data_IF_737548674998
#
_entry.id   IF_737548674998
#
_cell.length_a   1.000
_cell.length_b   1.000
_cell.length_c   1.000
_cell.angle_alpha   90.00
_cell.angle_beta   90.00
_cell.angle_gamma   90.00
#
_symmetry.space_group_name_H-M   'P 1'
#
loop_
_entity.id
_entity.type
_entity.pdbx_description
1 polymer ?
#
# COMPACT_ATOMS: atom_id res chain seq x y z
N UNK A 1 20.48 -18.56 -2.74
CA UNK A 1 20.32 -19.02 -1.06
C UNK A 1 19.08 -18.80 -0.37
N UNK A 2 18.45 -18.14 0.03
CA UNK A 2 17.28 -18.10 0.20
C UNK A 2 15.54 -19.06 -0.84
N UNK A 3 15.86 -19.60 -1.65
CA UNK A 3 15.16 -20.09 -2.36
C UNK A 3 14.14 -18.84 -3.55
N UNK A 4 15.30 -17.43 -3.70
CA UNK A 4 14.34 -16.57 -4.51
C UNK A 4 15.14 -16.12 -5.48
N UNK A 5 14.94 -16.19 -6.72
CA UNK A 5 15.63 -16.40 -8.28
C UNK A 5 15.16 -14.95 -8.96
N UNK A 6 14.36 -14.12 -8.54
CA UNK A 6 14.42 -12.54 -8.98
C UNK A 6 13.70 -11.38 -8.22
N UNK A 7 14.13 -10.72 -7.95
CA UNK A 7 13.98 -8.98 -7.46
C UNK A 7 13.27 -8.09 -7.96
N UNK A 8 11.67 -7.67 -7.59
CA UNK A 8 11.76 -6.39 -7.94
C UNK A 8 11.71 -5.11 -7.00
N UNK A 9 13.03 -4.42 -7.25
CA UNK A 9 13.37 -3.48 -6.80
C UNK A 9 12.54 -1.59 -6.36
N UNK A 10 12.92 -1.04 -5.80
CA UNK A 10 11.81 0.39 -5.78
C UNK A 10 13.27 1.29 -6.22
N UNK A 11 12.35 1.85 -7.21
CA UNK A 11 13.11 3.13 -7.48
C UNK A 11 12.32 4.69 -6.54
N UNK A 12 12.80 5.66 -6.34
CA UNK A 12 12.31 6.39 -4.94
C UNK A 12 12.93 7.64 -5.25
N UNK A 13 12.09 8.25 -6.56
CA UNK A 13 12.49 9.62 -6.47
C UNK A 13 11.96 10.71 -5.33
N UNK A 14 12.96 11.50 -5.08
CA UNK A 14 12.37 12.56 -4.08
C UNK A 14 11.91 13.72 -4.47
N UNK A 15 10.97 14.33 -3.78
CA UNK A 15 9.94 15.46 -4.85
C UNK A 15 10.65 16.06 -5.69
N UNK A 16 9.59 16.48 -6.65
CA UNK A 16 10.50 17.02 -8.03
C UNK A 16 11.39 16.79 -8.86
N UNK A 17 11.92 15.76 -8.12
CA UNK A 17 13.31 14.67 -8.93
C UNK A 17 12.29 14.18 -10.08
N UNK A 18 13.68 14.06 -11.27
CA UNK A 18 13.03 13.33 -12.47
C UNK A 18 12.97 12.05 -12.49
N UNK A 19 12.01 11.04 -12.86
CA UNK A 19 11.88 9.52 -12.56
C UNK A 19 12.64 9.34 -13.15
N UNK A 20 13.05 9.31 -14.91
CA UNK A 20 13.88 8.54 -15.49
C UNK A 20 14.97 8.60 -15.01
N UNK A 21 15.70 10.14 -14.70
CA UNK A 21 17.24 10.46 -13.71
C UNK A 21 17.06 9.33 -12.42
N UNK A 22 16.20 8.96 -12.03
CA UNK A 22 16.07 8.33 -10.62
C UNK A 22 16.29 6.69 -11.42
N UNK A 23 15.41 6.35 -12.56
CA UNK A 23 15.44 4.79 -12.80
C UNK A 23 16.83 4.85 -13.40
N UNK A 24 17.38 5.71 -14.23
CA UNK A 24 19.22 5.23 -14.66
C UNK A 24 20.26 5.28 -13.21
N UNK A 25 19.67 6.19 -12.57
CA UNK A 25 20.93 5.86 -11.09
C UNK A 25 20.38 4.55 -10.66
N UNK A 26 19.46 3.80 -10.35
CA UNK A 26 18.88 2.75 -10.08
C UNK A 26 19.27 1.55 -10.92
N UNK A 27 19.53 1.93 -12.32
CA UNK A 27 20.21 0.48 -13.05
C UNK A 27 21.59 0.40 -13.35
N UNK A 28 22.12 1.66 -12.91
CA UNK A 28 23.71 1.77 -13.16
C UNK A 28 24.38 1.33 -11.95
N UNK A 29 23.65 1.30 -10.82
CA UNK A 29 23.85 0.66 -9.39
C UNK A 29 23.56 -0.89 -9.15
N UNK A 30 22.82 -1.37 -9.77
CA UNK A 30 22.17 -2.72 -9.48
C UNK A 30 22.83 -3.65 -10.76
N UNK A 31 22.80 -3.17 -12.30
CA UNK A 31 23.44 -4.09 -13.46
C UNK A 31 24.53 -4.63 -13.20
N UNK A 32 25.84 -3.93 -12.69
CA UNK A 32 26.91 -4.80 -12.05
C UNK A 32 26.75 -5.79 -11.28
N UNK A 33 25.97 -5.34 -10.17
CA UNK A 33 26.10 -6.29 -9.20
C UNK A 33 25.06 -7.39 -9.07
N UNK A 34 23.80 -7.29 -9.60
CA UNK A 34 22.92 -8.25 -9.16
C UNK A 34 23.28 -9.73 -10.00
N UNK A 35 22.78 -10.45 -8.69
CA UNK A 35 23.29 -12.29 -8.95
C UNK A 35 22.49 -12.56 -9.20
N UNK A 36 21.06 -12.60 -9.74
CA UNK A 36 19.89 -12.92 -10.27
C UNK A 36 19.07 -11.75 -10.60
N UNK A 37 18.11 -12.30 -11.79
CA UNK A 37 16.95 -11.20 -12.58
C UNK A 37 16.41 -10.43 -11.33
N UNK A 38 16.14 -9.57 -12.14
CA UNK A 38 15.59 -8.04 -11.26
C UNK A 38 14.91 -7.23 -12.35
N UNK A 39 13.50 -6.86 -11.41
CA UNK A 39 13.08 -5.46 -12.15
C UNK A 39 12.78 -4.55 -11.48
N UNK A 40 12.13 -3.21 -11.81
CA UNK A 40 11.93 -2.44 -10.91
C UNK A 40 10.52 -1.12 -10.79
N UNK A 41 10.00 -1.43 -9.85
CA UNK A 41 8.69 -0.47 -9.56
C UNK A 41 9.06 0.85 -9.51
N UNK A 42 8.38 2.18 -9.97
CA UNK A 42 8.94 3.00 -10.21
C UNK A 42 8.36 4.00 -9.05
N UNK A 43 8.23 4.74 -7.81
CA UNK A 43 7.61 5.91 -7.27
C UNK A 43 7.30 6.87 -7.86
N UNK A 44 5.71 7.04 -7.62
CA UNK A 44 5.29 8.80 -7.92
C UNK A 44 4.91 9.03 -6.80
N UNK A 45 5.69 10.04 -6.58
CA UNK A 45 5.99 10.84 -5.03
C UNK A 45 5.70 12.25 -5.21
N UNK A 46 5.43 13.06 -6.80
CA UNK A 46 5.05 13.96 -7.14
C UNK A 46 3.91 13.83 -7.92
N UNK A 47 3.15 14.90 -8.34
CA UNK A 47 2.02 14.99 -9.80
C UNK A 47 2.39 16.12 -10.57
N UNK A 48 2.44 16.13 -11.73
CA UNK A 48 2.91 17.04 -12.91
C UNK A 48 2.57 16.48 -14.24
N UNK A 49 2.58 17.38 -15.44
CA UNK A 49 2.61 17.27 -16.77
C UNK A 49 3.95 16.45 -16.92
N UNK A 50 4.96 16.61 -16.20
CA UNK A 50 6.36 16.23 -16.87
C UNK A 50 6.12 14.54 -15.82
N UNK A 51 5.73 14.47 -14.62
CA UNK A 51 5.71 12.93 -14.33
C UNK A 51 4.88 12.07 -15.26
N UNK A 52 3.48 12.40 -15.41
CA UNK A 52 2.71 11.93 -16.46
C UNK A 52 3.24 11.44 -18.29
N UNK A 53 4.03 12.13 -18.66
CA UNK A 53 5.16 12.37 -19.82
C UNK A 53 6.02 11.44 -19.37
N UNK A 54 6.77 11.28 -18.25
CA UNK A 54 8.17 10.28 -17.75
C UNK A 54 7.44 9.07 -17.54
N UNK A 55 6.47 8.69 -17.09
CA UNK A 55 6.00 7.39 -16.52
C UNK A 55 4.94 6.57 -18.43
N UNK A 56 4.88 7.35 -19.07
CA UNK A 56 4.71 7.01 -20.82
C UNK A 56 6.35 6.82 -21.04
N UNK A 57 7.27 7.19 -21.01
CA UNK A 57 8.64 6.83 -21.31
C UNK A 57 9.29 5.69 -20.79
N UNK A 58 8.71 5.63 -19.29
CA UNK A 58 9.30 4.61 -18.26
C UNK A 58 8.59 2.96 -18.60
N UNK A 59 7.41 3.10 -19.34
CA UNK A 59 6.19 2.29 -20.33
C UNK A 59 6.89 1.54 -21.34
N UNK A 60 6.90 2.55 -22.14
CA UNK A 60 7.20 2.32 -23.72
C UNK A 60 8.54 1.94 -24.01
N UNK A 61 9.78 2.30 -23.33
CA UNK A 61 10.85 2.11 -23.80
C UNK A 61 11.85 1.81 -22.03
N UNK A 62 11.49 2.02 -21.32
CA UNK A 62 12.05 1.44 -20.18
C UNK A 62 11.74 -0.06 -19.43
N UNK A 63 10.40 -0.40 -19.94
CA UNK A 63 10.32 -1.84 -19.27
C UNK A 63 9.30 -2.12 -18.07
N UNK A 64 9.22 -0.74 -17.52
CA UNK A 64 8.86 -0.60 -16.18
C UNK A 64 7.09 -0.66 -16.47
N UNK A 65 6.30 -1.47 -15.96
CA UNK A 65 4.54 -1.65 -16.25
C UNK A 65 4.57 -1.38 -14.58
N UNK A 66 4.61 -0.90 -13.61
CA UNK A 66 4.52 -0.82 -12.42
C UNK A 66 5.04 0.35 -11.42
N UNK A 67 3.91 1.33 -10.77
CA UNK A 67 4.38 2.13 -10.13
C UNK A 67 3.47 2.65 -8.68
N UNK A 68 4.53 2.92 -7.85
CA UNK A 68 3.96 2.91 -6.47
C UNK A 68 4.13 4.65 -6.18
N UNK A 69 2.60 4.09 -5.58
CA UNK A 69 2.15 5.85 -4.48
C UNK A 69 2.34 5.45 -3.05
N UNK A 70 2.05 6.74 -2.62
CA UNK A 70 2.00 6.57 -0.90
C UNK A 70 0.64 7.44 -0.87
N UNK A 71 -0.20 7.00 -0.11
CA UNK A 71 -0.52 7.87 0.93
C UNK A 71 -0.77 8.41 2.43
N UNK A 72 0.24 7.89 2.63
CA UNK A 72 1.15 8.50 3.94
C UNK A 72 2.60 9.08 3.40
N UNK A 73 3.36 9.57 4.31
CA UNK A 73 4.78 10.35 4.54
C UNK A 73 4.21 11.73 3.93
N UNK A 74 3.32 12.67 4.61
CA UNK A 74 3.35 13.97 4.69
C UNK A 74 4.28 14.83 4.78
N UNK A 75 4.40 15.61 3.75
CA UNK A 75 5.45 16.24 2.90
C UNK A 75 6.73 15.88 2.42
N UNK A 76 6.77 14.56 2.43
CA UNK A 76 7.77 13.69 1.67
C UNK A 76 7.43 12.89 0.34
N UNK A 77 6.30 11.82 0.29
CA UNK A 77 5.98 11.10 -0.48
C UNK A 77 4.48 11.52 -1.37
N UNK A 78 3.67 12.12 0.18
CA UNK A 78 2.00 11.31 -0.15
C UNK A 78 1.54 12.16 -0.76
N UNK A 79 0.40 11.77 -2.01
CA UNK A 79 -0.07 12.20 -2.94
C UNK A 79 -1.57 12.28 -2.25
N UNK A 80 -1.87 13.33 -2.60
CA UNK A 80 -3.82 13.30 -2.43
C UNK A 80 -4.79 12.86 -3.04
N UNK A 81 -6.25 12.66 -2.93
CA UNK A 81 -6.92 12.51 -3.79
C UNK A 81 -7.15 12.65 -4.77
N UNK A 82 -7.27 13.56 -5.32
CA UNK A 82 -7.06 14.70 -6.60
C UNK A 82 -5.73 14.25 -7.47
N UNK A 83 -4.65 13.72 -7.11
CA UNK A 83 -3.49 14.14 -7.51
C UNK A 83 -3.36 11.89 -7.51
N UNK A 84 -3.93 11.04 -6.72
CA UNK A 84 -4.00 9.91 -6.99
C UNK A 84 -5.39 9.52 -8.14
N UNK A 85 -5.94 10.11 -7.88
CA UNK A 85 -7.55 9.94 -9.42
C UNK A 85 -6.71 10.16 -10.58
N UNK A 86 -5.83 10.96 -10.78
CA UNK A 86 -5.40 11.68 -12.13
C UNK A 86 -3.63 10.70 -12.52
N UNK A 87 -3.22 9.93 -11.46
CA UNK A 87 -2.32 8.71 -11.41
C UNK A 87 -2.67 7.35 -11.95
N UNK A 88 -4.26 7.08 -10.98
CA UNK A 88 -4.62 5.99 -11.82
C UNK A 88 -5.36 5.62 -13.37
N UNK A 89 -6.12 6.87 -13.16
CA UNK A 89 -6.48 7.23 -14.51
C UNK A 89 -5.28 7.09 -15.68
N UNK A 90 -4.24 7.83 -15.47
CA UNK A 90 -2.77 7.44 -16.09
C UNK A 90 -2.47 6.14 -16.29
N UNK A 91 -2.29 5.72 -14.79
CA UNK A 91 -1.35 3.97 -14.61
C UNK A 91 -2.47 3.14 -15.36
N UNK A 92 -4.01 2.94 -15.91
CA UNK A 92 -4.82 2.86 -16.40
C UNK A 92 -4.68 2.76 -17.98
N UNK A 93 -4.33 3.96 -18.44
CA UNK A 93 -4.36 4.58 -20.10
C UNK A 93 -2.91 3.63 -20.71
N UNK A 94 -1.94 4.01 -19.41
CA UNK A 94 -0.96 2.58 -19.80
C UNK A 94 -0.57 1.71 -19.83
N UNK A 95 -1.65 0.86 -18.86
CA UNK A 95 -1.83 -0.54 -18.42
C UNK A 95 -1.32 -0.52 -17.54
N UNK A 96 -0.58 -0.13 -16.73
CA UNK A 96 0.53 -0.41 -15.61
C UNK A 96 -0.25 -0.86 -14.40
N UNK A 97 0.65 -1.22 -13.69
CA UNK A 97 0.34 -1.85 -12.10
C UNK A 97 0.14 -0.89 -11.21
N UNK A 98 -0.86 -0.25 -10.06
CA UNK A 98 -0.90 0.37 -9.62
C UNK A 98 -0.92 0.46 -8.19
N UNK A 99 0.68 0.19 -7.69
CA UNK A 99 0.70 0.16 -6.16
C UNK A 99 0.56 0.91 -5.19
N UNK A 100 -0.55 0.97 -3.99
CA UNK A 100 -0.26 2.17 -3.21
C UNK A 100 -0.15 1.33 -1.64
N UNK A 101 1.13 2.23 -1.30
CA UNK A 101 1.02 2.30 0.64
C UNK A 101 0.11 2.98 0.86
N UNK A 102 -0.80 2.27 1.46
CA UNK A 102 -2.24 2.65 2.04
C UNK A 102 -2.28 3.23 3.54
N UNK A 103 -1.82 4.13 4.36
CA UNK A 103 -1.91 4.43 5.49
C UNK A 103 -2.53 6.11 5.53
N UNK A 104 -3.61 6.13 6.33
CA UNK A 104 -4.09 7.88 6.41
C UNK A 104 -2.70 8.75 6.62
N UNK A 105 -2.11 9.68 5.88
CA UNK A 105 -0.61 10.21 5.85
C UNK A 105 -1.07 11.64 6.94
N UNK A 106 -2.67 12.17 6.67
CA UNK A 106 -2.41 12.98 7.70
C UNK A 106 -2.69 12.77 9.29
N UNK A 107 -3.50 11.70 9.69
CA UNK A 107 -3.81 11.17 10.56
C UNK A 107 -2.43 10.67 11.54
N UNK A 108 -1.67 9.97 10.62
CA UNK A 108 -0.36 9.63 10.81
C UNK A 108 0.42 10.63 11.51
N UNK A 109 0.33 11.79 10.88
CA UNK A 109 1.62 12.59 11.27
C UNK A 109 0.81 13.59 12.34
N UNK A 110 -0.64 13.24 12.93
CA UNK A 110 -1.12 13.89 14.24
C UNK A 110 -0.68 13.05 15.14
N UNK A 111 -1.54 12.04 14.91
CA UNK A 111 -0.71 10.33 15.60
C UNK A 111 0.70 10.26 16.10
N UNK A 112 1.65 10.67 15.76
CA UNK A 112 3.35 10.68 16.29
C UNK A 112 3.53 11.83 16.46
N UNK A 113 2.73 12.83 16.40
CA UNK A 113 2.93 14.22 16.88
C UNK A 113 2.56 14.19 18.68
N UNK A 114 1.48 13.68 18.81
CA UNK A 114 0.26 13.44 19.59
C UNK A 114 1.37 12.66 20.44
N UNK A 115 1.66 11.19 20.39
CA UNK A 115 2.52 10.67 20.69
C UNK A 115 3.50 10.80 21.46
N UNK A 116 4.45 11.34 20.75
CA UNK A 116 5.28 12.48 21.43
C UNK A 116 5.60 13.16 22.33
N UNK A 117 4.40 14.02 21.99
CA UNK A 117 3.96 15.39 23.16
C UNK A 117 3.40 14.51 24.70
N UNK A 118 2.91 13.35 24.71
CA UNK A 118 2.39 11.93 25.71
C UNK A 118 3.94 12.16 26.21
N UNK A 119 4.92 12.06 25.63
CA UNK A 119 6.52 11.68 26.05
C UNK A 119 6.80 10.03 25.73
N UNK A 120 5.73 9.49 24.90
CA UNK A 120 5.94 8.26 24.69
C UNK A 120 7.39 8.25 23.30
N UNK A 121 8.72 8.34 23.18
CA UNK A 121 9.23 8.35 22.10
C UNK A 121 10.37 6.98 21.82
N UNK A 122 9.83 5.61 22.68
CA UNK A 122 10.44 4.56 22.32
C UNK A 122 9.51 3.73 21.19
N UNK A 123 10.43 2.89 21.05
CA UNK A 123 9.91 2.40 19.35
C UNK A 123 8.24 1.62 19.40
N UNK A 124 7.31 1.92 20.78
CA UNK A 124 6.81 1.23 20.77
C UNK A 124 5.49 2.49 19.99
N UNK A 125 5.57 3.65 20.03
CA UNK A 125 5.09 4.84 19.48
C UNK A 125 5.11 4.47 18.14
N UNK A 126 5.31 4.15 17.02
CA UNK A 126 5.12 3.25 15.93
C UNK A 126 3.83 2.86 15.93
N UNK A 127 3.74 1.73 16.71
CA UNK A 127 1.98 1.40 16.98
C UNK A 127 1.57 2.09 16.88
N UNK A 128 1.48 2.45 18.35
CA UNK A 128 0.34 3.62 19.07
C UNK A 128 -0.23 5.04 17.92
N UNK A 129 0.84 5.72 17.34
CA UNK A 129 0.81 6.25 16.25
C UNK A 129 0.05 6.31 14.61
N UNK A 130 -0.10 4.58 14.79
CA UNK A 130 -0.81 4.35 13.25
C UNK A 130 -1.37 3.40 13.36
N UNK A 131 -2.72 3.41 14.34
CA UNK A 131 -3.61 2.06 14.95
C UNK A 131 -4.15 1.44 13.55
N UNK A 132 -4.49 0.41 13.40
CA UNK A 132 -4.78 -0.60 12.32
C UNK A 132 -5.75 0.30 11.51
N UNK A 133 -7.28 0.98 11.98
CA UNK A 133 -7.73 2.05 10.92
C UNK A 133 -7.59 2.92 10.13
N UNK A 134 -6.55 3.20 10.66
CA UNK A 134 -5.86 4.18 9.58
C UNK A 134 -5.18 3.72 8.23
N UNK A 135 -5.07 2.35 8.50
CA UNK A 135 -4.48 1.75 7.19
C UNK A 135 -6.26 1.50 6.29
N UNK A 136 -6.84 0.72 7.11
CA UNK A 136 -7.86 0.17 6.92
C UNK A 136 -9.00 1.45 6.30
N UNK A 137 -8.94 3.08 6.70
CA UNK A 137 -9.43 3.69 5.67
C UNK A 137 -9.02 3.85 4.43
N UNK A 138 -7.59 3.95 4.58
CA UNK A 138 -6.52 4.37 3.11
C UNK A 138 -6.92 3.27 2.56
N UNK A 139 -7.12 2.49 2.59
CA UNK A 139 -6.90 1.28 1.66
C UNK A 139 -8.23 1.03 1.39
N UNK A 140 -9.67 1.17 1.90
CA UNK A 140 -10.86 1.65 1.52
C UNK A 140 -10.85 2.83 0.79
N UNK A 141 -10.24 4.07 0.92
CA UNK A 141 -10.39 4.60 0.08
C UNK A 141 -9.38 4.76 -1.57
N UNK A 142 -8.46 3.99 -1.60
CA UNK A 142 -7.47 3.48 -2.28
C UNK A 142 -8.37 2.81 -3.30
N UNK A 143 -8.92 1.59 -3.01
CA UNK A 143 -10.13 0.77 -3.74
C UNK A 143 -11.01 1.59 -4.27
N UNK A 144 -11.56 2.53 -3.43
CA UNK A 144 -12.68 3.33 -4.34
C UNK A 144 -12.18 4.09 -5.20
N UNK A 145 -11.05 4.84 -5.06
CA UNK A 145 -10.40 6.22 -6.35
C UNK A 145 -10.02 5.35 -7.63
N UNK A 146 -9.44 3.73 -7.63
CA UNK A 146 -9.40 2.89 -8.09
C UNK A 146 -10.33 2.31 -9.33
N UNK A 147 -11.66 2.21 -8.64
CA UNK A 147 -12.80 1.74 -8.93
C UNK A 147 -13.69 2.61 -10.04
N UNK A 148 -13.68 4.30 -9.50
CA UNK A 148 -13.81 4.85 -10.10
C UNK A 148 -13.20 5.41 -11.06
N UNK A 149 -11.85 5.34 -11.25
CA UNK A 149 -10.86 5.47 -12.03
C UNK A 149 -11.20 4.14 -13.60
N UNK A 150 -11.43 2.85 -12.97
CA UNK A 150 -11.64 1.87 -13.32
C UNK A 150 -9.97 1.12 -14.02
N UNK A 151 -8.97 1.33 -12.56
CA UNK A 151 -7.88 1.14 -12.81
C UNK A 151 -7.82 0.08 -11.88
N UNK A 152 -6.54 -1.13 -12.20
CA UNK A 152 -6.47 -1.97 -10.86
C UNK A 152 -5.59 -1.41 -10.10
N UNK A 153 -6.13 -1.94 -8.89
CA UNK A 153 -5.03 -1.72 -7.38
C UNK A 153 -4.64 -2.60 -6.90
N UNK A 154 -2.98 -2.58 -6.77
CA UNK A 154 -2.54 -3.32 -5.58
C UNK A 154 -2.09 -3.13 -4.44
N UNK A 155 -2.79 -3.22 -3.17
CA UNK A 155 -1.86 -2.84 -2.28
C UNK A 155 -0.96 -3.42 -1.78
N UNK A 156 0.05 -2.81 -1.27
CA UNK A 156 1.28 -3.34 -0.84
C UNK A 156 1.16 -3.33 0.54
N UNK A 157 1.83 -4.38 0.92
CA UNK A 157 2.32 -3.98 2.99
C UNK A 157 1.21 -4.40 3.94
N UNK A 158 0.07 -4.54 3.29
CA UNK A 158 -1.29 -5.71 3.95
C UNK A 158 -0.73 -6.12 5.67
N UNK A 159 -0.89 -5.28 6.70
CA UNK A 159 -0.53 -5.64 7.88
C UNK A 159 -2.22 -6.13 9.00
N UNK A 160 -2.61 -5.34 9.05
CA UNK A 160 -3.80 -5.79 9.40
C UNK A 160 -5.17 -6.47 9.18
N UNK A 161 -5.91 -7.50 10.19
CA UNK A 161 -6.77 -8.30 9.66
C UNK A 161 -7.96 -6.90 9.21
N UNK A 162 -8.47 -5.33 9.73
CA UNK A 162 -9.23 -4.87 9.06
C UNK A 162 -8.73 -4.22 7.46
N UNK A 163 -7.55 -4.15 7.73
CA UNK A 163 -7.07 -3.96 6.16
C UNK A 163 -7.99 -5.18 4.96
N UNK A 164 -6.99 -5.84 5.46
CA UNK A 164 -7.59 -7.72 4.87
C UNK A 164 -8.95 -7.68 4.67
N UNK A 165 -10.49 -7.35 5.58
CA UNK A 165 -11.42 -7.50 5.66
C UNK A 165 -12.15 -6.12 4.69
N UNK A 166 -11.52 -5.63 4.30
CA UNK A 166 -11.86 -4.05 3.49
C UNK A 166 -11.72 -4.62 1.61
N UNK A 167 -10.34 -5.32 1.58
CA UNK A 167 -10.04 -6.23 0.36
C UNK A 167 -10.90 -7.32 0.30
N UNK A 168 -10.65 -8.06 1.08
CA UNK A 168 -11.89 -9.18 0.90
C UNK A 168 -13.59 -8.82 0.69
N UNK A 169 -13.92 -7.62 1.02
CA UNK A 169 -15.24 -7.16 0.74
C UNK A 169 -15.08 -6.16 -0.66
N UNK A 170 -14.53 -5.76 -0.85
CA UNK A 170 -14.23 -5.07 -2.26
C UNK A 170 -13.90 -6.57 -3.22
N UNK A 171 -13.56 -7.84 -3.22
CA UNK A 171 -13.06 -8.22 -3.36
C UNK A 171 -14.28 -9.31 -4.12
N UNK A 172 -15.42 -9.25 -3.31
CA UNK A 172 -17.05 -10.05 -2.90
C UNK A 172 -17.55 -8.97 -4.06
N UNK A 173 -17.61 -7.58 -4.04
CA UNK A 173 -18.45 -6.51 -4.80
C UNK A 173 -17.73 -7.24 -5.99
N UNK A 174 -16.77 -7.65 -6.63
CA UNK A 174 -16.14 -7.84 -8.29
C UNK A 174 -15.32 -6.28 -8.08
N UNK A 175 -15.05 -5.38 -7.71
CA UNK A 175 -13.68 -4.71 -7.37
C UNK A 175 -12.51 -5.40 -8.26
N UNK A 176 -11.78 -4.71 -8.39
CA UNK A 176 -10.29 -5.25 -9.59
C UNK A 176 -9.11 -5.11 -8.37
N UNK A 177 -8.98 -5.65 -7.19
CA UNK A 177 -8.49 -5.08 -6.41
C UNK A 177 -7.04 -6.59 -6.13
N UNK A 178 -6.31 -6.67 -5.77
CA UNK A 178 -4.83 -7.23 -5.33
C UNK A 178 -4.23 -6.83 -4.00
N UNK A 179 -3.97 -8.10 -3.25
CA UNK A 179 -2.80 -7.52 -2.19
C UNK A 179 -1.69 -8.50 -1.72
N UNK A 180 -0.80 -7.61 -1.25
CA UNK A 180 0.55 -8.09 -0.97
C UNK A 180 0.55 -8.04 0.84
N UNK A 181 0.96 -8.81 0.89
CA UNK A 181 1.76 -8.44 2.51
C UNK A 181 3.00 -8.84 2.90
N UNK A 182 3.38 -8.94 3.72
CA UNK A 182 5.09 -8.74 3.95
C UNK A 182 5.04 -10.67 4.67
N UNK A 183 6.42 -11.39 4.77
CA UNK A 183 7.00 -12.16 5.65
C UNK A 183 6.34 -12.01 7.12
N UNK A 184 7.08 -10.67 7.14
CA UNK A 184 7.01 -10.09 9.10
C UNK A 184 5.34 -10.10 9.03
N UNK A 185 4.21 -9.19 8.16
CA UNK A 185 3.12 -8.96 8.64
C UNK A 185 2.43 -10.29 8.93
N UNK A 186 2.89 -11.24 7.82
CA UNK A 186 2.20 -13.05 7.72
C UNK A 186 2.84 -13.91 9.22
N UNK A 187 3.96 -13.54 9.54
CA UNK A 187 4.35 -14.33 10.63
C UNK A 187 4.90 -13.60 12.19
N UNK A 188 4.65 -12.40 12.08
CA UNK A 188 4.62 -12.18 13.20
C UNK A 188 4.22 -11.05 13.52
N UNK A 189 3.95 -10.49 15.43
CA UNK A 189 3.20 -9.37 16.11
C UNK A 189 4.12 -8.09 16.67
N UNK A 190 2.91 -7.56 17.11
CA UNK A 190 3.82 -6.03 17.53
C UNK A 190 3.99 -6.14 18.67
N UNK A 191 3.73 -7.17 19.67
CA UNK A 191 4.62 -7.38 20.68
C UNK A 191 5.95 -7.03 20.71
N UNK A 192 6.90 -7.08 19.95
CA UNK A 192 8.16 -7.07 19.54
C UNK A 192 8.41 -5.46 20.01
N UNK A 193 7.77 -4.57 19.99
CA UNK A 193 7.92 -2.84 20.11
C UNK A 193 7.47 -2.72 21.46
N UNK A 194 7.43 -3.38 22.48
CA UNK A 194 7.10 -3.64 23.68
C UNK A 194 8.54 -4.59 24.79
N UNK A 195 8.86 -4.80 23.91
CA UNK A 195 10.31 -5.70 24.06
C UNK A 195 11.48 -4.36 25.21
N UNK A 196 11.91 -5.37 26.71
CA UNK A 196 12.56 -3.92 27.21
C UNK A 196 13.87 -3.74 26.55
N UNK A 197 14.36 -4.46 25.89
CA UNK A 197 15.85 -4.20 25.39
C UNK A 197 15.09 -3.07 23.76
N UNK A 198 15.62 -1.79 23.89
CA UNK A 198 15.45 -0.90 22.89
C UNK A 198 15.70 -1.40 21.71
N UNK A 199 16.88 -2.18 21.49
CA UNK A 199 17.58 -2.73 20.01
C UNK A 199 16.72 -3.58 19.23
N UNK A 200 16.34 -4.22 20.41
CA UNK A 200 15.32 -5.17 19.86
C UNK A 200 13.94 -4.59 19.37
N UNK A 201 13.47 -3.98 19.99
CA UNK A 201 12.25 -3.04 19.87
C UNK A 201 12.23 -2.30 18.33
N UNK A 202 13.27 -1.66 18.10
CA UNK A 202 13.51 -0.63 16.99
C UNK A 202 14.20 -1.25 16.37
N UNK A 203 14.41 -2.99 15.80
CA UNK A 203 14.98 -3.21 14.67
C UNK A 203 13.73 -3.78 14.32
N UNK A 204 12.48 -4.12 14.73
CA UNK A 204 11.04 -4.09 14.08
C UNK A 204 10.41 -3.06 13.14
N UNK A 205 10.55 -2.18 14.02
CA UNK A 205 10.02 -0.41 12.94
C UNK A 205 10.09 -0.72 11.74
N UNK A 206 9.27 -0.54 11.20
CA UNK A 206 8.26 -0.83 9.92
C UNK A 206 7.05 -0.09 9.90
N UNK A 207 6.69 0.27 8.62
CA UNK A 207 5.36 0.60 7.90
C UNK A 207 4.45 -0.30 7.21
N UNK A 208 3.55 -0.48 6.97
CA UNK A 208 2.54 -0.11 8.44
C UNK A 208 3.19 -1.26 9.04
N UNK A 209 2.89 -0.82 10.45
CA UNK A 209 3.84 -1.31 11.92
C UNK A 209 3.20 -2.98 11.88
N UNK A 210 3.99 -3.67 12.53
CA UNK A 210 3.23 -5.38 12.84
C UNK A 210 2.32 -5.16 14.28
N UNK A 211 0.82 -5.43 14.07
CA UNK A 211 0.07 -5.28 15.13
C UNK A 211 0.05 -5.74 16.20
N UNK A 212 -0.34 -5.69 17.71
CA UNK A 212 -0.13 -6.40 18.68
C UNK A 212 -1.03 -7.65 18.86
N UNK A 213 -2.51 -7.52 17.72
CA UNK A 213 -3.20 -8.61 17.94
C UNK A 213 -2.52 -10.56 17.41
N UNK A 214 -2.34 -10.92 18.17
CA UNK A 214 -1.32 -11.93 18.31
C UNK A 214 -2.45 -13.03 16.97
N UNK A 215 -3.30 -12.54 16.62
CA UNK A 215 -4.26 -13.60 15.41
C UNK A 215 -3.95 -12.83 14.51
N UNK A 216 -3.50 -11.52 14.36
CA UNK A 216 -2.94 -11.08 12.83
C UNK A 216 -2.03 -12.21 12.08
N UNK A 217 -0.89 -12.08 12.95
CA UNK A 217 -0.19 -13.35 11.15
C UNK A 217 -1.11 -14.38 11.14
N UNK A 218 -1.76 -15.24 12.02
CA UNK A 218 -2.93 -16.69 11.49
C UNK A 218 -3.68 -15.90 10.68
N UNK A 219 -4.09 -14.73 10.79
CA UNK A 219 -5.59 -14.13 9.48
C UNK A 219 -4.96 -13.88 8.46
N UNK A 220 -3.59 -13.11 8.17
CA UNK A 220 -3.04 -12.36 6.80
C UNK A 220 -2.54 -14.15 6.18
N UNK A 221 -2.25 -15.02 6.97
CA UNK A 221 -1.89 -16.52 6.49
C UNK A 221 -3.37 -17.14 5.75
N UNK A 222 -4.26 -17.11 6.16
CA UNK A 222 -5.78 -17.34 5.56
C UNK A 222 -5.92 -16.61 4.95
N UNK A 223 -5.74 -15.35 4.64
CA UNK A 223 -6.00 -14.52 3.64
C UNK A 223 -5.16 -14.73 2.26
N UNK A 224 -3.83 -15.49 2.59
CA UNK A 224 -2.75 -15.64 1.64
C UNK A 224 -3.51 -17.02 1.28
N UNK A 225 -3.37 -17.76 1.78
CA UNK A 225 -4.14 -19.35 1.54
C UNK A 225 -5.81 -19.11 0.64
N UNK A 226 -6.48 -18.37 0.95
CA UNK A 226 -7.86 -18.22 0.20
C UNK A 226 -7.63 -17.80 -1.00
N UNK A 227 -6.59 -16.71 -1.47
CA UNK A 227 -6.68 -15.84 -2.71
C UNK A 227 -7.28 -14.49 -2.31
N UNK A 228 -7.72 -14.09 -1.09
CA UNK A 228 -7.84 -12.79 -0.68
C UNK A 228 -6.27 -11.33 -0.75
N UNK A 229 -5.14 -12.21 -0.18
CA UNK A 229 -4.00 -12.15 -0.51
C UNK A 229 -3.60 -12.78 -1.70
N UNK A 230 -2.48 -12.23 -2.49
CA UNK A 230 -2.03 -12.62 -3.93
C UNK A 230 -1.10 -12.98 -3.66
N UNK A 231 0.15 -12.41 -3.13
CA UNK A 231 1.32 -12.49 -2.92
C UNK A 231 1.91 -12.27 -1.54
N UNK A 232 3.05 -12.68 -1.35
CA UNK A 232 4.12 -12.36 0.09
C UNK A 232 5.18 -11.77 -0.83
N UNK A 233 5.67 -10.70 -0.13
CA UNK A 233 6.78 -10.37 -0.07
C UNK A 233 7.68 -10.16 0.55
N UNK A 234 9.00 -9.87 1.10
CA UNK A 234 9.81 -9.89 2.26
C UNK A 234 10.08 -7.85 2.75
N UNK A 235 9.34 -6.94 1.66
CA UNK A 235 9.71 -5.74 1.56
C UNK A 235 11.32 -5.40 2.59
N UNK A 236 12.06 -6.07 1.93
CA UNK A 236 13.45 -6.24 2.86
C UNK A 236 14.04 -4.65 2.45
N UNK A 237 14.48 -4.24 3.44
CA UNK A 237 15.18 -2.91 3.68
C UNK A 237 15.92 -2.69 5.25
N UNK A 238 17.40 -2.96 4.99
CA UNK A 238 17.88 -3.28 6.36
C UNK A 238 18.63 -2.38 6.89
N UNK A 239 18.93 -2.34 8.02
CA UNK A 239 19.48 -1.20 8.61
C UNK A 239 19.92 -1.82 10.07
N UNK A 240 21.21 -1.68 10.50
CA UNK A 240 22.28 -2.18 11.21
C UNK A 240 21.69 -1.70 12.87
N UNK A 241 21.63 -1.70 13.99
CA UNK A 241 21.40 -1.29 15.18
C UNK A 241 21.88 0.03 15.28
N UNK A 242 22.95 0.45 15.26
CA UNK A 242 23.97 1.73 15.08
C UNK A 242 22.93 2.72 14.12
N UNK A 243 22.21 2.66 13.09
CA UNK A 243 21.31 3.25 12.10
C UNK A 243 20.28 3.27 12.70
N UNK A 244 19.48 2.18 13.13
CA UNK A 244 18.18 2.29 13.92
C UNK A 244 18.56 3.47 15.69
N UNK A 245 19.61 3.67 16.15
CA UNK A 245 19.95 4.14 17.14
C UNK A 245 19.82 5.56 16.58
N UNK A 246 19.51 6.02 15.03
CA UNK A 246 19.21 7.43 14.93
C UNK A 246 17.77 7.90 15.84
N UNK A 247 16.96 7.28 15.97
CA UNK A 247 15.62 7.54 17.08
C UNK A 247 15.33 6.82 17.99
N UNK A 248 17.12 7.09 18.67
CA UNK A 248 16.85 6.59 20.11
C UNK A 248 15.94 7.29 21.05
N UNK A 249 15.81 8.59 20.92
CA UNK A 249 14.83 9.80 21.41
C UNK A 249 13.92 10.17 20.91
N UNK A 250 13.49 9.51 19.62
CA UNK A 250 12.72 9.68 19.03
C UNK A 250 12.40 8.74 17.80
N UNK A 251 10.81 7.92 18.44
CA UNK A 251 10.51 6.98 17.32
C UNK A 251 10.44 7.16 16.00
N UNK A 252 10.02 8.69 15.51
CA UNK A 252 9.80 8.77 14.40
C UNK A 252 11.00 9.20 13.11
N UNK A 253 12.31 9.20 13.66
CA UNK A 253 13.14 9.32 13.40
C UNK A 253 13.92 8.06 13.29
N UNK A 254 13.56 6.85 13.63
CA UNK A 254 14.23 5.23 13.59
C UNK A 254 13.62 4.70 12.00
N UNK A 255 15.00 4.81 11.04
CA UNK A 255 14.31 4.36 9.82
C UNK A 255 13.36 3.31 9.74
N UNK A 256 12.46 3.16 8.99
CA UNK A 256 11.77 2.26 8.82
C UNK A 256 12.42 0.73 7.84
N UNK A 257 12.24 -0.58 8.68
CA UNK A 257 12.57 -1.67 7.40
C UNK A 257 12.91 -2.52 8.46
N UNK A 258 12.63 -3.70 7.65
CA UNK A 258 13.27 -5.04 8.10
C UNK A 258 14.42 -5.82 7.58
N UNK A 259 14.63 -7.34 7.62
CA UNK A 259 15.13 -8.37 6.40
C UNK A 259 14.47 -9.22 6.67
N UNK A 260 14.35 -9.65 5.06
CA UNK A 260 13.65 -11.04 5.47
C UNK A 260 13.62 -11.43 3.34
N UNK A 261 14.74 -11.07 2.92
CA UNK A 261 14.63 -11.62 1.76
C UNK A 261 15.54 -12.95 1.22
N UNK A 262 16.38 -13.40 2.21
CA UNK A 262 16.69 -14.39 2.90
C UNK A 262 15.62 -15.51 3.14
N UNK A 263 15.03 -14.95 3.93
CA UNK A 263 14.00 -15.82 4.75
C UNK A 263 12.85 -16.44 4.33
N UNK A 264 11.91 -15.37 3.88
CA UNK A 264 11.07 -15.59 3.10
C UNK A 264 9.98 -16.68 2.82
N UNK A 265 11.17 -17.56 2.24
CA UNK A 265 10.88 -18.66 1.37
C UNK A 265 10.79 -19.90 2.68
N UNK A 266 11.06 -19.87 3.58
CA UNK A 266 10.87 -21.19 4.33
C UNK A 266 10.26 -20.60 5.56
N UNK A 267 10.29 -19.27 5.86
CA UNK A 267 9.32 -18.85 7.18
C UNK A 267 7.77 -18.62 6.74
N UNK A 268 7.53 -18.50 5.36
CA UNK A 268 5.81 -18.83 4.31
C UNK A 268 6.21 -20.47 4.85
N UNK A 269 6.83 -21.40 4.32
CA UNK A 269 6.61 -22.54 4.20
C UNK A 269 6.66 -23.43 5.25
N UNK A 270 6.80 -22.74 6.30
CA UNK A 270 6.60 -23.19 8.08
C UNK A 270 5.77 -23.05 8.17
N UNK A 271 5.08 -21.54 8.34
CA UNK A 271 4.00 -20.92 8.73
C UNK A 271 2.47 -21.06 7.93
N UNK A 272 2.76 -21.35 6.92
CA UNK A 272 2.05 -21.49 5.69
C UNK A 272 1.77 -23.07 5.27
N UNK A 273 2.40 -24.30 4.89
CA UNK A 273 2.40 -25.55 4.43
C UNK A 273 2.33 -26.21 5.35
N UNK A 274 3.53 -26.14 6.52
CA UNK A 274 3.59 -27.37 7.84
C UNK A 274 2.64 -26.65 8.65
N UNK A 275 2.34 -25.17 8.95
CA UNK A 275 1.31 -24.62 9.50
C UNK A 275 -0.33 -25.18 9.38
N UNK A 276 -0.14 -26.06 8.00
CA UNK A 276 -1.47 -26.38 7.73
C UNK A 276 -2.36 -25.54 7.13
N UNK A 277 -2.15 -24.25 6.71
CA UNK A 277 -2.98 -23.06 6.34
C UNK A 277 -3.16 -23.34 4.63
N UNK A 278 -1.89 -23.58 4.13
CA UNK A 278 -2.06 -23.64 2.35
C UNK A 278 -1.22 -24.92 2.00
N UNK A 279 -1.72 -25.63 0.65
CA UNK A 279 -0.52 -26.80 -0.03
C UNK A 279 1.09 -26.36 -0.29
N UNK A 280 1.43 -27.22 -0.82
CA UNK A 280 2.78 -26.33 -1.58
C UNK A 280 2.22 -25.99 -2.88
N UNK A 281 1.02 -25.99 -3.06
CA UNK A 281 0.78 -25.45 -4.68
C UNK A 281 0.55 -23.68 -4.74
N UNK A 282 -0.22 -23.50 -3.71
CA UNK A 282 -0.74 -22.57 -3.15
C UNK A 282 0.60 -21.51 -2.78
N UNK A 283 1.78 -22.01 -1.76
CA UNK A 283 2.74 -21.90 -1.66
C UNK A 283 3.66 -21.43 -2.96
N UNK A 284 3.70 -21.91 -3.50
CA UNK A 284 4.30 -21.49 -5.20
C UNK A 284 3.30 -20.27 -5.40
N UNK A 285 2.34 -20.75 -5.59
CA UNK A 285 1.67 -19.42 -6.39
C UNK A 285 1.38 -18.04 -5.48
N UNK A 286 2.05 -17.84 -3.92
CA UNK A 286 1.82 -16.60 -3.87
C UNK A 286 3.49 -16.40 -3.66
N UNK A 287 4.52 -17.34 -3.80
CA UNK A 287 6.04 -16.97 -3.34
C UNK A 287 6.04 -16.30 -4.74
N UNK A 288 5.50 -16.78 -6.26
CA UNK A 288 6.16 -16.50 -7.33
C UNK A 288 5.45 -16.55 -8.60
N UNK A 289 4.34 -17.52 -8.81
CA UNK A 289 3.26 -17.44 -9.93
C UNK A 289 2.40 -16.54 -9.31
N UNK A 290 2.12 -15.51 -8.43
CA UNK A 290 1.10 -14.66 -8.95
C UNK A 290 2.09 -13.62 -9.20
N UNK A 291 3.14 -13.42 -8.33
CA UNK A 291 3.88 -11.87 -8.45
C UNK A 291 3.95 -12.16 -10.30
N UNK A 292 4.51 -13.38 -11.14
CA UNK A 292 4.63 -13.11 -12.77
C UNK A 292 3.41 -12.96 -13.86
N UNK A 293 2.29 -13.29 -13.00
CA UNK A 293 0.86 -13.10 -13.60
C UNK A 293 0.93 -11.61 -13.87
N UNK A 294 0.46 -10.93 -12.05
CA UNK A 294 0.57 -9.11 -12.07
C UNK A 294 1.49 -8.77 -12.83
N UNK A 295 2.57 -8.80 -12.64
CA UNK A 295 3.96 -8.05 -13.69
C UNK A 295 3.69 -8.73 -15.07
N UNK A 296 3.47 -9.24 -15.70
CA UNK A 296 3.01 -9.68 -16.91
C UNK A 296 4.96 -10.67 -17.10
N UNK A 297 4.76 -10.90 -16.39
CA UNK A 297 6.37 -12.25 -16.55
C UNK A 297 6.09 -13.70 -16.84
N UNK A 298 4.80 -14.29 -16.95
CA UNK A 298 4.46 -15.51 -16.21
C UNK A 298 3.97 -15.89 -17.99
N UNK A 299 3.97 -17.16 -18.73
CA UNK A 299 4.81 -18.64 -17.60
C UNK A 299 6.29 -18.80 -18.01
N UNK A 300 7.14 -17.44 -18.53
CA UNK A 300 8.63 -16.91 -18.35
C UNK A 300 9.24 -17.24 -17.22
N UNK A 301 8.91 -16.85 -16.37
CA UNK A 301 9.04 -17.01 -14.87
C UNK A 301 7.68 -17.67 -14.05
N UNK A 302 8.35 -18.01 -13.01
CA UNK A 302 7.04 -18.51 -11.66
C UNK A 302 6.30 -19.96 -11.89
N UNK A 303 6.89 -20.79 -13.27
CA UNK A 303 6.72 -21.66 -13.50
C UNK A 303 7.68 -22.70 -14.38
N UNK A 304 7.28 -24.22 -13.61
CA UNK A 304 8.37 -25.15 -14.74
C UNK A 304 8.05 -25.82 -15.62
N UNK A 305 7.85 -25.33 -16.74
CA UNK A 305 7.29 -25.69 -17.91
C UNK A 305 8.39 -25.58 -19.34
N UNK A 306 8.66 -26.20 -20.08
CA UNK A 306 9.53 -26.11 -21.49
C UNK A 306 9.16 -24.89 -22.20
N UNK A 307 10.19 -23.90 -22.44
CA UNK A 307 10.17 -22.47 -22.72
C UNK A 307 9.69 -22.02 -21.72
N UNK A 308 10.45 -21.97 -20.11
CA UNK A 308 10.56 -21.31 -19.34
C UNK A 308 11.63 -20.52 -18.73
N UNK A 309 12.32 -19.91 -18.20
CA UNK A 309 13.47 -19.16 -17.59
C UNK A 309 13.66 -20.48 -16.47
N UNK A 310 15.09 -21.01 -16.58
CA UNK A 310 15.80 -21.99 -15.45
C UNK A 310 15.84 -21.50 -14.47
N UNK A 311 15.22 -20.44 -13.82
CA UNK A 311 15.01 -20.16 -12.20
C UNK A 311 14.35 -20.99 -11.79
N UNK A 312 15.38 -22.22 -10.70
CA UNK A 312 14.82 -23.40 -10.60
C UNK A 312 15.15 -23.47 -8.90
N UNK A 313 14.48 -24.18 -7.87
CA UNK A 313 14.86 -23.84 -6.52
C UNK A 313 14.40 -25.66 -6.36
N UNK A 314 15.68 -25.88 -6.46
CA UNK A 314 15.40 -27.65 -5.16
C UNK A 314 15.20 -27.68 -4.00
N UNK A 315 13.78 -27.61 -3.14
CA UNK A 315 13.48 -27.64 -1.98
C UNK A 315 13.72 -28.91 -1.19
N UNK A 316 13.83 -29.33 -0.11
CA UNK A 316 13.39 -30.24 0.75
C UNK A 316 13.03 -29.46 1.84
N UNK A 317 11.61 -30.49 1.92
CA UNK A 317 10.32 -30.16 2.65
C UNK A 317 10.65 -30.97 4.59
N UNK A 318 11.91 -31.68 4.21
CA UNK A 318 11.96 -32.23 5.25
C UNK A 318 13.10 -31.56 6.35
N UNK A 319 13.98 -31.18 5.22
CA UNK A 319 15.34 -30.83 5.93
C UNK A 319 14.57 -29.08 7.26
N UNK A 320 15.54 -29.15 7.98
CA UNK A 320 15.32 -28.63 8.72
C UNK A 320 15.88 -26.80 9.31
N UNK A 321 16.28 -26.23 9.47
CA UNK A 321 17.35 -24.76 10.01
C UNK A 321 16.50 -24.16 11.16
N UNK A 322 16.98 -23.58 11.53
CA UNK A 322 17.56 -22.06 12.68
C UNK A 322 17.44 -21.01 11.86
N UNK A 323 16.84 -19.97 12.17
CA UNK A 323 17.09 -18.98 11.39
C UNK A 323 18.52 -17.90 12.99
N UNK A 324 19.35 -17.48 12.39
CA UNK A 324 20.33 -16.94 13.23
C UNK A 324 20.43 -15.93 11.99
N UNK A 325 20.98 -14.46 13.01
CA UNK A 325 21.74 -13.07 12.17
C UNK A 325 23.50 -13.71 12.31
N UNK A 326 24.01 -14.84 12.85
CA UNK A 326 25.05 -15.27 12.71
C UNK A 326 25.34 -16.62 11.48
N UNK A 327 24.23 -16.61 11.08
CA UNK A 327 24.81 -17.51 10.05
C UNK A 327 23.49 -16.93 8.75
N UNK A 328 22.93 -15.57 8.65
CA UNK A 328 22.75 -14.94 7.72
C UNK A 328 23.46 -14.37 7.10
N UNK A 329 23.36 -14.44 5.80
CA UNK A 329 23.86 -13.73 4.12
C UNK A 329 23.20 -12.00 3.72
N UNK A 330 22.16 -12.17 4.27
CA UNK A 330 21.50 -10.80 3.99
C UNK A 330 22.54 -9.61 4.90
N UNK A 331 22.24 -9.04 4.65
CA UNK A 331 23.30 -7.75 5.31
C UNK A 331 22.47 -7.20 6.48
N UNK A 332 22.63 -7.03 7.42
CA UNK A 332 22.00 -6.32 8.95
C UNK A 332 22.71 -7.56 10.14
N UNK A 333 22.55 -6.63 11.33
CA UNK A 333 23.09 -7.26 13.02
C UNK A 333 21.96 -7.96 13.14
N UNK A 334 21.25 -8.22 12.37
CA UNK A 334 19.64 -8.38 13.49
C UNK A 334 19.01 -9.14 12.43
N UNK A 335 18.72 -10.45 12.72
CA UNK A 335 17.00 -11.12 12.14
C UNK A 335 16.11 -11.21 13.06
N UNK A 336 14.70 -10.98 12.18
CA UNK A 336 13.49 -10.74 12.68
C UNK A 336 12.41 -11.91 13.22
N UNK A 337 13.38 -13.32 12.72
CA UNK A 337 12.94 -14.48 12.62
C UNK A 337 13.82 -15.35 13.53
N UNK A 338 14.84 -14.99 14.46
CA UNK A 338 16.10 -15.46 15.41
C UNK A 338 15.46 -16.67 16.13
N UNK A 339 16.01 -17.52 15.80
CA UNK A 339 15.57 -18.80 16.67
C UNK A 339 14.41 -18.96 15.86
N UNK A 340 13.71 -18.82 15.34
CA UNK A 340 12.64 -19.74 14.76
C UNK A 340 13.43 -20.99 13.60
N UNK A 341 12.92 -22.47 14.62
CA UNK A 341 12.75 -23.43 13.47
C UNK A 341 12.33 -23.67 12.23
N UNK A 342 12.84 -23.56 11.15
CA UNK A 342 12.01 -23.86 10.08
C UNK A 342 12.15 -24.69 9.09
N UNK A 343 11.31 -25.83 8.48
CA UNK A 343 11.10 -26.94 7.57
C UNK A 343 10.98 -26.12 6.40
N UNK A 344 11.51 -26.93 4.94
CA UNK A 344 11.25 -26.39 3.89
C UNK A 344 12.65 -25.32 3.77
N UNK A 345 13.97 -25.74 3.26
CA UNK A 345 14.77 -25.52 2.85
C UNK A 345 15.42 -25.60 1.66
N UNK A 346 16.07 -24.49 0.91
CA UNK A 346 16.32 -24.53 -0.70
C UNK A 346 17.97 -25.43 -0.64
N UNK A 347 18.15 -26.53 -0.76
CA UNK A 347 19.32 -27.31 -1.20
C UNK A 347 20.14 -26.88 -2.28
N UNK A 348 18.87 -26.43 -3.42
CA UNK A 348 19.61 -25.69 -4.51
C UNK A 348 18.93 -24.47 -5.28
N UNK A 349 19.78 -24.17 -5.61
CA UNK A 349 18.82 -22.68 -6.01
C UNK A 349 19.67 -22.66 -7.49
N UNK A 350 18.95 -22.81 -8.83
CA UNK A 350 19.25 -22.38 -10.13
C UNK A 350 18.89 -21.03 -10.27
N UNK A 351 20.09 -20.35 -11.22
CA UNK A 351 19.52 -19.10 -11.71
C UNK A 351 20.18 -19.08 -13.35
N UNK A 352 18.75 -18.67 -13.95
CA UNK A 352 19.74 -18.63 -15.71
C UNK A 352 20.29 -19.71 -16.06
N UNK A 353 19.62 -20.91 -15.43
CA UNK A 353 19.88 -22.62 -15.99
C UNK A 353 21.52 -22.77 -15.27
N UNK A 354 22.23 -22.25 -14.55
CA UNK A 354 23.45 -22.26 -13.46
C UNK A 354 23.36 -22.14 -12.05
N UNK A 355 23.99 -23.32 -11.66
CA UNK A 355 23.58 -23.68 -10.40
C UNK A 355 24.36 -22.47 -9.73
N UNK A 356 24.02 -21.69 -8.72
CA UNK A 356 23.92 -20.31 -7.76
C UNK A 356 24.35 -20.82 -6.68
N UNK A 357 23.67 -21.77 -6.21
CA UNK A 357 24.02 -22.03 -4.77
C UNK A 357 23.72 -23.44 -4.84
N UNK A 358 24.38 -24.08 -3.33
CA UNK A 358 24.48 -25.98 -3.75
C UNK A 358 25.42 -26.32 -2.56
N UNK A 359 24.65 -27.03 -1.28
CA UNK A 359 24.96 -27.21 0.05
C UNK A 359 25.75 -26.54 0.63
N UNK A 360 25.10 -25.44 0.66
CA UNK A 360 25.65 -23.97 2.09
C UNK A 360 26.54 -22.99 1.19
N UNK A 361 26.93 -23.41 0.00
CA UNK A 361 27.97 -22.63 -1.01
C UNK A 361 27.24 -21.84 -2.35
N UNK A 362 27.56 -20.50 -1.80
CA UNK A 362 27.12 -19.68 -3.28
C UNK A 362 28.55 -19.51 -4.37
N UNK A 363 28.05 -19.65 -5.41
CA UNK A 363 28.76 -19.61 -6.70
C UNK A 363 27.91 -18.46 -7.72
N UNK A 364 27.82 -17.00 -7.39
CA UNK A 364 27.59 -16.30 -8.49
C UNK A 364 28.98 -15.19 -8.89
N UNK A 365 29.05 -14.79 -10.20
CA UNK A 365 29.44 -13.69 -9.99
C UNK A 365 28.80 -12.54 -10.09
N UNK A 366 29.20 -11.42 -9.29
CA UNK A 366 28.64 -10.36 -9.72
C UNK A 366 27.83 -9.66 -11.07
N UNK A 367 26.54 -9.14 -11.10
CA UNK A 367 26.48 -9.21 -12.48
C UNK A 367 26.27 -10.16 -13.15
N UNK A 368 25.93 -11.21 -12.93
CA UNK A 368 25.47 -12.26 -13.77
C UNK A 368 23.78 -12.01 -13.66
N UNK A 369 23.25 -11.88 -13.03
CA UNK A 369 21.75 -11.32 -13.22
C UNK A 369 21.20 -9.81 -14.20
N UNK A 370 20.25 -9.75 -15.10
CA UNK A 370 19.85 -9.31 -15.71
C UNK A 370 18.57 -8.23 -15.21
N UNK A 371 18.68 -7.28 -16.21
CA UNK A 371 17.27 -6.44 -16.04
C UNK A 371 16.17 -7.02 -16.84
N UNK A 372 15.08 -7.42 -16.25
CA UNK A 372 14.15 -7.86 -16.95
C UNK A 372 12.74 -6.96 -17.42
N UNK A 373 12.73 -6.16 -18.49
CA UNK A 373 11.52 -5.44 -18.92
C UNK A 373 10.33 -6.31 -18.97
N UNK A 374 9.43 -5.31 -18.05
CA UNK A 374 8.02 -5.89 -17.97
C UNK A 374 7.06 -5.26 -18.74
N UNK A 375 6.44 -5.74 -19.24
CA UNK A 375 5.20 -5.49 -20.42
C UNK A 375 4.51 -4.77 -19.62
N UNK A 376 3.37 -4.10 -20.62
CA UNK A 376 2.25 -3.22 -19.88
C UNK A 376 1.26 -4.54 -20.20
N UNK A 377 0.35 -4.07 -19.75
CA UNK A 377 -1.24 -4.41 -20.07
C UNK A 377 -1.82 -6.07 -19.46
N UNK A 378 -0.68 -6.65 -18.30
CA UNK A 378 -0.84 -7.63 -17.55
C UNK A 378 -2.63 -8.61 -18.15
N UNK A 379 -2.97 -9.86 -18.38
CA UNK A 379 -3.85 -10.06 -18.91
C UNK A 379 -4.75 -10.44 -17.60
N UNK A 380 -4.06 -10.71 -16.69
CA UNK A 380 -4.52 -11.18 -15.03
C UNK A 380 -5.14 -10.33 -14.75
N UNK A 381 -4.67 -8.99 -15.01
CA UNK A 381 -5.77 -7.53 -14.66
C UNK A 381 -6.53 -7.43 -15.76
N UNK A 382 -6.01 -6.63 -16.67
CA UNK A 382 -6.62 -5.65 -17.67
C UNK A 382 -8.33 -6.82 -18.76
N UNK A 383 -7.51 -8.03 -18.53
CA UNK A 383 -8.73 -8.58 -19.77
C UNK A 383 -10.08 -8.42 -19.20
N UNK A 384 -10.27 -8.68 -17.66
CA UNK A 384 -11.56 -8.49 -17.06
C UNK A 384 -12.25 -7.27 -17.16
N UNK A 385 -10.85 -5.98 -16.56
CA UNK A 385 -11.54 -4.58 -17.04
C UNK A 385 -12.09 -4.50 -18.39
N UNK A 386 -11.40 -4.70 -19.43
CA UNK A 386 -11.67 -4.30 -20.69
C UNK A 386 -13.32 -4.73 -20.71
N UNK A 387 -13.60 -5.52 -20.46
CA UNK A 387 -15.31 -5.91 -20.52
C UNK A 387 -15.75 -5.14 -19.57
N UNK A 388 -15.09 -5.06 -18.38
CA UNK A 388 -15.71 -3.90 -17.59
C UNK A 388 -16.58 -2.60 -17.75
N UNK A 389 -15.40 -1.99 -18.21
CA UNK A 389 -15.71 -0.54 -18.97
C UNK A 389 -16.39 -0.69 -20.42
N UNK A 390 -16.39 -1.75 -21.05
CA UNK A 390 -17.75 -1.50 -21.88
C UNK A 390 -19.10 -1.57 -21.25
N UNK A 391 -19.25 -2.52 -20.15
CA UNK A 391 -20.77 -2.77 -19.41
C UNK A 391 -21.03 -1.30 -18.74
N UNK A 392 -20.11 -0.64 -18.72
CA UNK A 392 -20.34 0.40 -17.63
C UNK A 392 -20.22 1.64 -18.55
N UNK A 393 -20.82 1.84 -19.43
CA UNK A 393 -20.17 3.02 -20.20
C UNK A 393 -21.66 3.65 -19.65
N UNK A 394 -21.69 4.93 -19.58
CA UNK A 394 -22.94 5.22 -18.74
C UNK A 394 -23.03 6.42 -19.87
N UNK A 395 -24.71 6.22 -19.99
CA UNK A 395 -25.63 6.75 -21.01
C UNK A 395 -26.26 7.96 -20.59
N UNK A 396 -26.79 9.41 -21.17
CA UNK A 396 -26.98 10.23 -20.66
C UNK A 396 -28.53 9.54 -20.80
N UNK A 397 -30.21 10.23 -19.55
CA UNK A 397 -30.93 10.14 -20.11
C UNK A 397 -31.22 11.40 -21.43
N UNK A 398 -32.09 11.03 -22.46
CA UNK A 398 -32.37 11.95 -23.50
C UNK A 398 -33.63 12.48 -22.54
N UNK A 399 -33.39 13.93 -22.57
CA UNK A 399 -34.73 14.78 -22.43
C UNK A 399 -35.10 15.67 -22.96
N UNK A 400 -36.18 16.00 -23.34
CA UNK A 400 -36.47 17.50 -23.97
C UNK A 400 -35.81 18.76 -23.48
N UNK A 401 -35.18 19.64 -24.27
CA UNK A 401 -34.51 20.76 -23.50
C UNK A 401 -35.63 21.41 -22.63
N UNK A 402 -35.26 21.67 -21.47
CA UNK A 402 -36.12 22.71 -20.29
C UNK A 402 -36.57 24.12 -20.83
N UNK A 403 -37.40 24.13 -20.84
CA UNK A 403 -38.22 25.76 -22.00
C UNK A 403 -38.94 26.36 -21.23
N UNK A 404 -38.97 26.14 -19.37
CA UNK A 404 -39.24 26.94 -18.28
C UNK A 404 -38.18 28.11 -17.84
N UNK A 405 -38.93 29.01 -17.28
CA UNK A 405 -38.62 30.28 -16.78
C UNK A 405 -37.34 29.71 -15.64
N UNK A 406 -35.80 30.83 -15.63
CA UNK A 406 -35.10 30.13 -14.63
C UNK A 406 -35.42 31.17 -13.51
N UNK A 407 -34.69 30.77 -12.12
CA UNK A 407 -35.21 32.28 -11.00
C UNK A 407 -33.36 32.37 -11.31
N UNK A 408 -33.74 33.80 -11.22
CA UNK A 408 -32.10 34.60 -11.14
C UNK A 408 -31.66 34.90 -9.47
N UNK A 409 -30.29 33.61 -9.04
CA UNK A 409 -29.73 34.08 -7.56
C UNK A 409 -28.28 34.30 -7.79
N UNK A 410 -28.32 35.43 -6.97
CA UNK A 410 -27.44 36.79 -6.64
C UNK A 410 -26.05 35.61 -6.22
N UNK A 411 -26.08 34.60 -5.60
CA UNK A 411 -25.14 33.31 -5.54
C UNK A 411 -24.85 32.52 -5.26
N UNK A 412 -25.31 32.14 -7.44
CA UNK A 412 -24.97 31.02 -7.70
C UNK A 412 -23.20 30.28 -6.86
N UNK A 413 -23.41 29.42 -6.68
CA UNK A 413 -22.26 29.30 -6.37
C UNK A 413 -21.07 28.29 -7.27
N UNK A 414 -20.90 29.03 -8.66
CA UNK A 414 -20.12 28.76 -9.58
C UNK A 414 -18.39 29.02 -9.38
N UNK A 415 -17.97 27.88 -8.92
CA UNK A 415 -16.36 28.03 -9.04
C UNK A 415 -16.22 27.65 -10.77
N UNK A 416 -16.05 28.69 -11.09
CA UNK A 416 -15.58 28.36 -12.16
C UNK A 416 -13.99 28.05 -12.93
N UNK A 417 -14.29 26.38 -13.18
CA UNK A 417 -13.36 26.09 -13.53
C UNK A 417 -12.48 26.34 -14.79
N UNK A 418 -11.63 27.08 -14.66
CA UNK A 418 -10.85 28.04 -15.79
C UNK A 418 -10.11 27.33 -16.61
N UNK A 419 -9.55 27.56 -17.63
CA UNK A 419 -9.01 27.44 -18.88
C UNK A 419 -8.06 28.42 -18.97
N UNK A 420 -6.89 28.45 -19.00
CA UNK A 420 -5.80 30.21 -19.00
C UNK A 420 -5.97 30.93 -20.01
N UNK A 421 -5.59 32.04 -19.67
CA UNK A 421 -5.18 33.42 -20.68
C UNK A 421 -6.04 33.68 -21.25
N UNK A 422 -6.02 35.38 -20.12
CA UNK A 422 -6.27 36.39 -20.93
C UNK A 422 -6.43 37.43 -19.76
N UNK A 423 -5.37 38.66 -19.61
CA UNK A 423 -5.69 39.99 -18.94
C UNK A 423 -6.62 40.56 -17.87
N UNK A 424 -5.73 40.49 -16.48
CA UNK A 424 -6.85 41.32 -15.53
C UNK A 424 -6.20 42.60 -15.55
N UNK A 425 -7.34 43.15 -15.18
CA UNK A 425 -6.96 44.90 -15.34
C UNK A 425 -6.90 44.52 -13.21
N UNK A 426 -6.33 45.48 -12.52
CA UNK A 426 -6.22 45.85 -11.07
C UNK A 426 -7.32 46.64 -11.00
N UNK A 427 -7.91 46.30 -10.03
CA UNK A 427 -9.15 47.21 -9.25
C UNK A 427 -8.75 47.34 -8.19
N UNK A 428 -8.81 48.16 -7.06
CA UNK A 428 -7.96 48.67 -6.08
C UNK A 428 -9.01 48.45 -4.93
N UNK A 429 -8.29 47.94 -3.44
CA UNK A 429 -8.37 47.91 -2.29
C UNK A 429 -9.53 48.64 -1.63
N UNK A 430 -10.77 47.87 -1.80
CA UNK A 430 -11.45 48.27 0.18
C UNK A 430 -11.22 47.78 0.84
N UNK A 431 -10.76 48.40 1.81
CA UNK A 431 -10.42 48.81 3.47
C UNK A 431 -11.81 48.33 4.26
N UNK A 432 -12.11 47.36 4.88
CA UNK A 432 -13.09 47.61 5.96
C UNK A 432 -12.59 46.51 6.67
N UNK A 433 -11.93 47.25 8.08
CA UNK A 433 -11.77 46.34 9.63
C UNK A 433 -13.16 46.08 10.10
N UNK A 434 -13.34 44.66 10.88
CA UNK A 434 -14.45 44.35 11.23
C UNK A 434 -13.95 42.89 11.56
N UNK A 435 -14.03 42.85 13.00
CA UNK A 435 -13.62 41.56 13.75
C UNK A 435 -14.81 40.74 13.56
N UNK A 436 -14.53 39.43 12.49
CA UNK A 436 -15.73 38.98 12.53
C UNK A 436 -15.91 37.64 14.05
N UNK A 437 -17.02 38.17 14.82
CA UNK A 437 -17.37 37.21 15.91
C UNK A 437 -18.10 35.83 15.37
N UNK A 438 -18.17 35.11 16.10
CA UNK A 438 -18.60 33.55 15.13
C UNK A 438 -19.64 33.48 16.23
N UNK A 439 -20.41 33.90 17.01
CA UNK A 439 -21.80 33.49 17.76
C UNK A 439 -22.80 33.91 17.53
N UNK A 440 -22.82 34.93 16.64
CA UNK A 440 -24.02 35.23 16.47
C UNK A 440 -24.81 35.03 15.47
N UNK A 441 -25.90 34.06 14.94
CA UNK A 441 -26.49 33.62 14.10
C UNK A 441 -27.59 34.48 13.57
N UNK A 442 -27.47 35.44 12.97
CA UNK A 442 -28.22 36.05 12.36
C UNK A 442 -29.67 35.94 12.02
N UNK A 443 -30.58 35.33 12.58
CA UNK A 443 -31.95 34.45 11.72
C UNK A 443 -32.91 35.42 13.03
N UNK A 444 -33.44 36.69 11.75
CA UNK A 444 -34.82 37.04 11.96
C UNK A 444 -35.77 37.31 11.22
N UNK A 445 -37.24 36.80 11.86
CA UNK A 445 -37.98 36.76 10.39
C UNK A 445 -38.67 38.27 10.77
N UNK A 446 -38.54 39.04 10.00
CA UNK A 446 -39.32 40.19 10.37
C UNK A 446 -40.29 40.20 9.15
N UNK A 447 -41.62 39.75 9.80
CA UNK A 447 -43.02 39.93 8.55
C UNK A 447 -43.98 38.98 9.54
N UNK A 448 -45.18 39.46 8.74
CA UNK A 448 -46.23 38.68 9.16
C UNK A 448 -46.16 37.20 8.56
N UNK A 449 -46.72 36.28 9.27
CA UNK A 449 -46.63 34.97 8.54
C UNK A 449 -47.98 34.31 8.38
N UNK A 450 -47.54 33.33 7.11
CA UNK A 450 -49.33 33.18 7.28
C UNK A 450 -49.81 32.36 7.78
N UNK A 451 -49.56 31.99 8.85
CA UNK A 451 -49.74 31.17 9.95
C UNK A 451 -50.42 31.91 11.38
N UNK A 452 -50.29 33.31 11.34
CA UNK A 452 -50.10 34.25 12.53
C UNK A 452 -51.74 34.55 12.95
N UNK A 453 -52.91 34.04 11.94
CA UNK A 453 -54.13 34.07 12.51
C UNK A 453 -54.74 32.64 12.87
N UNK A 454 -53.75 31.67 13.48
CA UNK A 454 -54.12 30.25 14.10
C UNK A 454 -53.66 30.87 15.53
N UNK A 455 -54.32 30.37 16.65
CA UNK A 455 -54.57 30.38 17.69
C UNK A 455 -53.39 29.10 18.10
N UNK A 456 -52.01 29.46 18.60
CA UNK A 456 -51.17 28.57 19.43
C UNK A 456 -51.55 28.10 20.30
N UNK A 457 -51.67 26.75 20.31
CA UNK A 457 -52.22 25.61 20.84
C UNK A 457 -51.20 25.59 22.40
N UNK A 458 -51.70 25.70 24.13
CA UNK A 458 -50.87 25.45 24.80
C UNK A 458 -49.99 24.39 24.97
N UNK A 459 -48.59 24.99 25.00
CA UNK A 459 -47.70 23.51 24.79
C UNK A 459 -47.70 22.77 26.65
N UNK A 460 -47.84 21.66 26.14
CA UNK A 460 -48.36 20.54 27.27
C UNK A 460 -46.72 20.40 27.74
N UNK A 461 -46.48 21.10 28.83
CA UNK A 461 -44.85 20.35 29.56
C UNK A 461 -45.40 19.15 29.91
N UNK A 462 -44.57 18.20 29.39
CA UNK A 462 -44.22 16.72 29.61
C UNK A 462 -43.03 16.41 30.72
N UNK A 463 -43.30 16.61 31.75
CA UNK A 463 -42.97 15.96 32.85
C UNK A 463 -42.99 14.59 33.21
N UNK A 464 -41.86 13.88 33.03
CA UNK A 464 -41.47 12.07 33.63
C UNK A 464 -41.85 11.59 32.22
N UNK A 465 -40.48 10.95 31.30
CA UNK A 465 -40.77 9.46 30.63
C UNK A 465 -41.07 8.41 31.43
N UNK A 466 -42.24 7.36 30.84
CA UNK A 466 -42.19 6.23 31.72
C UNK A 466 -40.95 5.66 31.85
N UNK A 467 -41.03 4.73 32.72
CA UNK A 467 -39.97 3.98 32.85
C UNK A 467 -40.50 2.72 32.62
N UNK A 468 -40.28 1.82 32.11
CA UNK A 468 -40.08 0.67 31.62
C UNK A 468 -38.74 -0.05 32.16
N UNK A 469 -38.82 -1.37 33.44
CA UNK A 469 -37.72 -1.99 33.17
C UNK A 469 -37.38 -2.68 32.90
N UNK A 470 -36.17 -3.54 32.51
CA UNK A 470 -35.57 -4.47 32.10
C UNK A 470 -34.71 -5.37 32.94
N UNK A 471 -35.76 -6.23 33.51
CA UNK A 471 -35.15 -7.23 33.87
C UNK A 471 -34.29 -8.71 32.95
N UNK A 472 -33.06 -8.97 34.07
CA UNK A 472 -32.21 -9.75 32.94
C UNK A 472 -32.42 -10.66 32.77
N UNK A 473 -31.50 -11.79 32.40
CA UNK A 473 -30.97 -13.05 31.73
C UNK A 473 -32.36 -14.09 30.97
N UNK A 474 -31.39 -14.21 29.64
CA UNK A 474 -31.43 -15.80 29.26
C UNK A 474 -30.21 -15.55 28.30
#
# INVERSE_FOLDING_TARGET
MGGTTMVIGHVLPDKDISLLDAYEKCRSLADPKVCCDYALHMGVTWWGPKVKAEMETLVREKGVNSFQMFMTYKDLYMLRDNELYQVFRHCKDLGAVTRVHAENGDLVSEGAKETLDLGISGPEGIEISRPEELEAEAVHRAITIANRTFCPVYLVNISSMSAGDVIASAKMQGKIVYGETTTAHSTLNGLHYYHQDWSHAAAYVTVPPLRLDPNTPNYLMSLLANDTLNVVSSDHRTFTTKQKAMGKEDFTKIPHGMGGVQDRMSVIWEKGVVGGKMDENRFVAVTSSNAAKIHNMYPRKGRIIPGADADIVVWDPEAARTISASTQVQAGDFNPYENMRCHGVSLVTISHGRVVYENGVFMCAEGSGSFFPMRTYPDYLYKKMIQKEKILSLKCVDRTPYQGDVAVVAHAGKKETGSPLADTPTRPITRHGGMRDLHESGFSLSGAQIDDHVPKRASARILAPPGGRSSGIW
#
